data_IF_640672253744
#
_entry.id   IF_640672253744
#
_cell.length_a   1.000
_cell.length_b   1.000
_cell.length_c   1.000
_cell.angle_alpha   90.00
_cell.angle_beta   90.00
_cell.angle_gamma   90.00
#
_symmetry.space_group_name_H-M   'P 1'
#
loop_
_entity.id
_entity.type
_entity.pdbx_description
1 polymer ?
#
# COMPACT_ATOMS: atom_id res chain seq x y z
N UNK A 1 14.02 12.54 -15.19
CA UNK A 1 14.58 11.30 -14.40
C UNK A 1 13.50 11.43 -13.01
N UNK A 2 12.82 10.18 -13.00
CA UNK A 2 12.49 10.28 -11.45
C UNK A 2 12.79 10.75 -10.48
N UNK A 3 12.24 11.56 -9.12
CA UNK A 3 13.19 11.39 -7.96
C UNK A 3 13.33 10.21 -7.36
N UNK A 4 14.36 9.66 -7.01
CA UNK A 4 14.56 8.50 -6.52
C UNK A 4 13.65 7.77 -5.34
N UNK A 5 13.39 8.96 -4.52
CA UNK A 5 11.79 9.10 -3.17
C UNK A 5 10.98 8.69 -3.78
N UNK A 6 10.25 8.87 -5.47
CA UNK A 6 8.82 8.19 -6.20
C UNK A 6 9.41 6.63 -6.81
N UNK A 7 10.23 6.58 -6.75
CA UNK A 7 10.29 5.43 -7.65
C UNK A 7 9.87 4.14 -6.37
N UNK A 8 8.88 3.41 -7.73
CA UNK A 8 7.71 2.32 -7.22
C UNK A 8 6.78 2.71 -5.96
N UNK A 9 6.92 3.79 -6.16
CA UNK A 9 6.16 3.82 -4.50
C UNK A 9 4.47 4.57 -4.82
N UNK A 10 3.82 4.10 -6.34
CA UNK A 10 3.03 4.13 -6.50
C UNK A 10 1.96 2.37 -6.49
N UNK A 11 1.07 2.25 -6.14
CA UNK A 11 0.21 1.14 -6.80
C UNK A 11 -0.85 1.67 -7.44
N UNK A 12 -1.28 1.61 -9.03
CA UNK A 12 -2.32 2.02 -9.48
C UNK A 12 -3.38 1.05 -9.15
N UNK A 13 -4.51 2.12 -9.20
CA UNK A 13 -5.96 0.97 -8.67
C UNK A 13 -6.34 0.97 -9.94
N UNK A 14 -7.59 -0.29 -10.85
CA UNK A 14 -8.61 -0.51 -11.01
C UNK A 14 -9.27 -1.06 -10.74
N UNK A 15 -10.28 -0.85 -11.31
CA UNK A 15 -11.81 -0.99 -10.92
C UNK A 15 -12.20 -2.73 -10.37
N UNK A 16 -12.94 -2.99 -9.94
CA UNK A 16 -13.22 -4.21 -9.85
C UNK A 16 -14.07 -4.67 -11.19
N UNK A 17 -14.60 -4.29 -11.77
CA UNK A 17 -15.07 -4.37 -12.87
C UNK A 17 -14.21 -4.44 -14.18
N UNK A 18 -13.01 -3.92 -13.86
CA UNK A 18 -11.98 -3.62 -15.42
C UNK A 18 -11.60 -4.95 -16.12
N UNK A 19 -12.00 -4.39 -18.04
CA UNK A 19 -12.23 -5.51 -18.32
C UNK A 19 -10.50 -5.36 -19.01
N UNK A 20 -9.88 -6.42 -19.91
CA UNK A 20 -8.41 -5.96 -20.58
C UNK A 20 -8.39 -4.72 -20.81
N UNK A 21 -9.14 -4.00 -21.33
CA UNK A 21 -8.68 -2.73 -22.04
C UNK A 21 -8.62 -1.96 -21.03
N UNK A 22 -8.98 -1.84 -19.84
CA UNK A 22 -8.70 -1.08 -18.39
C UNK A 22 -7.40 -1.17 -17.66
N UNK A 23 -6.69 -2.57 -17.91
CA UNK A 23 -5.50 -2.85 -17.67
C UNK A 23 -4.05 -2.06 -18.25
N UNK A 24 -3.37 -1.45 -17.40
CA UNK A 24 -2.12 -0.88 -18.00
C UNK A 24 -1.43 -1.56 -18.50
N UNK A 25 -0.90 -0.56 -19.75
CA UNK A 25 0.22 -1.10 -20.71
C UNK A 25 1.51 -0.71 -19.75
N UNK A 26 2.69 0.19 -20.46
CA UNK A 26 4.56 0.10 -19.65
C UNK A 26 3.25 1.19 -18.65
N UNK A 27 4.64 0.80 -17.35
CA UNK A 27 3.95 1.66 -15.98
C UNK A 27 4.90 2.71 -16.25
N UNK A 28 4.77 3.93 -15.63
CA UNK A 28 6.06 4.81 -15.59
C UNK A 28 7.04 4.39 -14.30
N UNK A 29 8.44 5.09 -13.58
CA UNK A 29 9.00 4.42 -13.16
C UNK A 29 8.67 4.72 -11.39
N UNK A 30 7.47 5.27 -11.15
CA UNK A 30 7.42 5.55 -9.91
C UNK A 30 6.27 4.99 -9.52
N UNK A 31 5.29 4.22 -11.01
CA UNK A 31 4.22 2.94 -10.25
C UNK A 31 5.60 1.94 -10.28
N UNK A 32 4.82 1.46 -8.81
CA UNK A 32 5.38 0.00 -8.19
C UNK A 32 4.83 -1.43 -8.90
N UNK A 33 3.57 -1.21 -8.57
CA UNK A 33 2.45 -1.74 -9.21
C UNK A 33 1.22 -1.72 -9.48
N UNK A 34 0.57 -2.41 -10.02
CA UNK A 34 -1.18 -2.69 -10.09
C UNK A 34 -1.63 -3.43 -8.89
N UNK A 35 -2.72 -2.83 -8.50
CA UNK A 35 -3.50 -3.49 -7.44
C UNK A 35 -5.23 -4.16 -8.45
N UNK A 36 -4.71 -5.41 -8.11
CA UNK A 36 -6.25 -6.16 -8.93
C UNK A 36 -6.60 -6.68 -7.80
N UNK A 37 -7.97 -7.01 -7.89
CA UNK A 37 -8.76 -8.29 -6.98
C UNK A 37 -8.29 -9.74 -7.45
N UNK A 38 -8.67 -10.69 -6.71
CA UNK A 38 -8.06 -11.84 -7.03
C UNK A 38 -9.09 -12.24 -8.01
N UNK A 39 -10.48 -11.63 -8.33
CA UNK A 39 -10.79 -12.57 -9.20
C UNK A 39 -10.45 -11.99 -10.83
N UNK A 40 -10.12 -11.10 -11.15
CA UNK A 40 -9.66 -10.04 -11.85
C UNK A 40 -7.87 -11.37 -12.71
N UNK A 41 -6.92 -11.90 -11.58
CA UNK A 41 -6.18 -13.00 -12.23
C UNK A 41 -6.22 -13.39 -13.39
N UNK A 42 -7.55 -14.32 -13.79
CA UNK A 42 -7.37 -14.53 -15.43
C UNK A 42 -7.15 -13.68 -16.32
N UNK A 43 -7.26 -12.36 -15.99
CA UNK A 43 -7.48 -11.57 -17.09
C UNK A 43 -6.39 -10.76 -16.73
N UNK A 44 -5.71 -11.06 -16.04
CA UNK A 44 -4.27 -10.05 -15.84
C UNK A 44 -3.24 -11.14 -16.48
N UNK A 45 -3.47 -12.35 -16.46
CA UNK A 45 -2.62 -13.75 -17.19
C UNK A 45 -2.80 -13.61 -18.44
N UNK A 46 -3.95 -13.28 -18.62
CA UNK A 46 -4.18 -13.45 -20.78
C UNK A 46 -4.01 -12.25 -21.38
N UNK A 47 -4.06 -11.31 -20.67
CA UNK A 47 -3.44 -9.77 -21.16
C UNK A 47 -2.40 -8.94 -20.89
N UNK A 48 -1.88 -8.73 -19.69
CA UNK A 48 -1.35 -7.97 -19.21
C UNK A 48 0.01 -9.14 -18.36
N UNK A 49 0.26 -10.59 -18.99
CA UNK A 49 1.51 -11.70 -18.06
C UNK A 49 2.74 -10.45 -17.26
N UNK A 50 3.19 -9.99 -17.63
CA UNK A 50 4.30 -9.19 -17.06
C UNK A 50 3.95 -8.34 -16.31
N UNK A 51 2.94 -7.56 -15.55
CA UNK A 51 2.64 -6.98 -14.99
C UNK A 51 2.56 -6.79 -14.01
N UNK A 52 3.37 -6.13 -13.46
CA UNK A 52 3.50 -6.20 -11.64
C UNK A 52 2.18 -5.98 -10.50
N UNK A 53 2.24 -6.75 -10.21
CA UNK A 53 0.40 -6.95 -9.55
C UNK A 53 0.67 -7.10 -7.70
N UNK A 54 0.22 -6.61 -7.41
CA UNK A 54 -0.21 -6.66 -5.96
C UNK A 54 -1.76 -6.96 -5.71
N UNK A 55 -2.13 -8.32 -5.08
CA UNK A 55 -3.19 -9.44 -5.33
C UNK A 55 -4.31 -8.51 -3.86
N UNK A 56 -5.49 -7.94 -4.54
CA UNK A 56 -6.34 -7.80 -3.10
C UNK A 56 -7.11 -8.89 -2.80
N UNK A 57 -7.18 -9.68 -2.18
CA UNK A 57 -7.75 -10.59 -1.64
C UNK A 57 -9.17 -10.16 -1.29
N UNK A 58 -10.50 -10.61 -1.96
CA UNK A 58 -11.69 -9.60 -1.80
C UNK A 58 -11.90 -10.60 -0.27
N UNK A 59 -11.95 -11.66 -0.09
CA UNK A 59 -12.95 -12.80 1.27
C UNK A 59 -12.29 -12.62 2.75
N UNK A 60 -10.80 -11.76 2.83
CA UNK A 60 -10.28 -11.76 3.84
C UNK A 60 -9.60 -12.93 4.48
N UNK A 61 -8.35 -13.08 5.25
CA UNK A 61 -8.08 -13.95 6.20
C UNK A 61 -7.49 -15.09 5.26
N UNK A 62 -9.13 -15.97 5.04
CA UNK A 62 -8.52 -17.50 5.26
C UNK A 62 -9.00 -17.35 3.53
N UNK A 63 -8.92 -16.77 2.65
CA UNK A 63 -8.73 -16.89 1.17
C UNK A 63 -7.65 -16.21 0.31
N UNK A 64 -6.40 -16.03 1.23
CA UNK A 64 -5.36 -15.76 0.61
C UNK A 64 -4.68 -16.82 -0.16
N UNK A 65 -4.77 -18.14 0.35
CA UNK A 65 -4.32 -19.02 -0.48
C UNK A 65 -4.56 -19.13 -1.78
N UNK A 66 -5.68 -19.13 -2.42
CA UNK A 66 -6.48 -19.78 -3.39
C UNK A 66 -5.45 -18.51 -4.65
N UNK A 67 -5.97 -17.36 -4.30
CA UNK A 67 -5.57 -16.29 -5.07
C UNK A 67 -3.73 -16.43 -5.43
N UNK A 68 -3.01 -16.18 -4.34
CA UNK A 68 -1.41 -16.48 -4.30
C UNK A 68 -1.08 -18.09 -5.52
N UNK A 69 -1.81 -19.41 -4.98
CA UNK A 69 -1.45 -20.40 -5.56
C UNK A 69 -1.87 -20.38 -7.19
N UNK A 70 -3.30 -19.91 -7.83
CA UNK A 70 -3.16 -18.92 -8.85
C UNK A 70 -2.20 -18.16 -9.47
N UNK A 71 -1.67 -17.05 -8.78
CA UNK A 71 -0.87 -16.17 -9.27
C UNK A 71 0.52 -16.88 -9.73
N UNK A 72 1.24 -17.64 -9.01
CA UNK A 72 2.13 -18.65 -8.73
C UNK A 72 1.92 -19.65 -9.95
N UNK A 73 1.38 -20.28 -9.85
CA UNK A 73 0.81 -21.22 -11.50
C UNK A 73 0.78 -20.81 -12.60
N UNK A 74 0.27 -19.10 -12.46
CA UNK A 74 -0.06 -18.62 -13.49
C UNK A 74 1.41 -18.02 -14.08
N UNK A 75 2.46 -17.83 -13.59
CA UNK A 75 4.11 -16.76 -13.61
C UNK A 75 3.50 -15.80 -13.54
N UNK A 76 2.56 -15.14 -12.53
CA UNK A 76 1.89 -13.41 -12.56
C UNK A 76 3.40 -12.79 -11.73
N UNK A 77 3.77 -11.68 -12.23
CA UNK A 77 4.76 -11.18 -11.66
C UNK A 77 3.99 -10.63 -10.42
N UNK A 78 4.30 -11.31 -9.56
CA UNK A 78 3.81 -10.79 -7.64
C UNK A 78 4.36 -9.73 -7.39
N UNK A 79 3.99 -8.22 -7.23
CA UNK A 79 4.83 -7.46 -6.73
C UNK A 79 4.61 -7.03 -4.79
N UNK A 80 3.26 -7.76 -4.49
CA UNK A 80 2.80 -7.49 -3.22
C UNK A 80 1.03 -8.02 -3.02
N UNK A 81 0.80 -8.20 -1.79
CA UNK A 81 -0.22 -8.89 -1.35
C UNK A 81 -1.81 -8.20 -0.34
N UNK A 82 -2.44 -7.87 -0.90
CA UNK A 82 -3.13 -6.94 0.29
C UNK A 82 -4.22 -8.08 1.11
N UNK A 83 -4.87 -7.57 2.28
CA UNK A 83 -5.71 -8.08 2.44
C UNK A 83 -6.57 -7.33 3.65
N UNK A 84 -7.72 -7.23 3.50
CA UNK A 84 -8.37 -6.42 4.72
C UNK A 84 -8.92 -7.03 5.60
N UNK A 85 -8.68 -6.35 6.62
CA UNK A 85 -9.42 -7.18 8.14
C UNK A 85 -11.12 -6.85 7.70
N UNK A 86 -11.82 -7.71 8.26
CA UNK A 86 -13.50 -7.55 8.32
C UNK A 86 -14.04 -7.51 9.30
N UNK A 87 -13.34 -8.10 10.70
CA UNK A 87 -13.63 -7.75 11.86
C UNK A 87 -13.30 -6.67 12.74
N UNK A 88 -13.75 -5.70 13.18
CA UNK A 88 -13.43 -4.48 13.51
C UNK A 88 -13.09 -5.10 15.45
N UNK A 89 -14.13 -6.10 15.71
CA UNK A 89 -13.79 -6.47 17.42
C UNK A 89 -12.96 -7.16 17.91
N UNK A 90 -12.17 -7.97 17.06
CA UNK A 90 -10.87 -8.07 17.35
C UNK A 90 -10.06 -8.42 15.84
N UNK A 91 -9.51 -7.23 15.97
CA UNK A 91 -8.31 -6.94 14.66
C UNK A 91 -7.28 -7.62 14.44
N UNK A 92 -6.60 -8.23 16.00
CA UNK A 92 -5.41 -8.59 16.12
C UNK A 92 -5.63 -10.03 16.13
N UNK A 93 -6.83 -11.28 16.55
CA UNK A 93 -6.69 -11.95 16.20
C UNK A 93 -6.92 -12.24 14.72
N UNK A 94 -7.87 -11.37 13.93
CA UNK A 94 -7.55 -11.34 12.40
C UNK A 94 -6.08 -11.26 12.07
N UNK A 95 -5.31 -10.45 12.06
CA UNK A 95 -3.66 -10.39 11.69
C UNK A 95 -3.32 -11.57 11.89
N UNK A 96 -3.43 -12.45 13.12
CA UNK A 96 -2.84 -14.00 13.52
C UNK A 96 -3.90 -15.03 12.59
N UNK A 97 -4.73 -14.71 12.01
CA UNK A 97 -5.34 -15.93 11.76
C UNK A 97 -4.60 -15.54 9.84
N UNK A 98 -4.37 -14.06 9.18
CA UNK A 98 -3.56 -13.93 8.11
C UNK A 98 -2.65 -14.50 8.14
N UNK A 99 -1.48 -14.33 9.43
CA UNK A 99 -0.30 -14.53 9.52
C UNK A 99 -0.36 -16.32 9.45
N UNK A 100 -1.22 -16.80 10.11
CA UNK A 100 -1.02 -18.57 10.22
C UNK A 100 -1.51 -18.92 8.76
N UNK A 101 -2.36 -18.08 7.79
CA UNK A 101 -2.57 -18.44 6.22
C UNK A 101 -1.54 -18.47 5.37
N UNK A 102 -0.65 -17.32 6.08
CA UNK A 102 0.44 -16.83 5.06
C UNK A 102 1.83 -18.10 5.37
N UNK A 103 1.80 -18.81 6.67
CA UNK A 103 2.86 -19.86 6.24
C UNK A 103 3.16 -20.11 6.01
N UNK A 104 2.20 -21.66 5.67
CA UNK A 104 2.34 -22.14 4.44
C UNK A 104 3.05 -22.45 3.18
N UNK A 105 2.31 -21.23 2.66
CA UNK A 105 2.86 -20.37 1.32
C UNK A 105 3.67 -19.99 1.32
N UNK A 106 4.64 -19.26 2.29
CA UNK A 106 6.22 -18.90 2.67
C UNK A 106 6.45 -19.78 2.47
N UNK A 107 6.74 -20.99 3.56
CA UNK A 107 7.22 -22.45 3.41
C UNK A 107 7.50 -23.48 2.44
N UNK A 108 6.17 -23.23 1.39
CA UNK A 108 6.15 -24.25 0.24
C UNK A 108 7.01 -22.88 -0.85
N UNK A 109 7.55 -22.20 -0.80
CA UNK A 109 7.83 -21.05 -2.27
C UNK A 109 5.98 -20.69 -2.83
N UNK A 110 5.29 -20.67 -2.03
CA UNK A 110 4.24 -20.15 -3.29
C UNK A 110 4.09 -18.42 -3.34
N UNK A 111 4.37 -18.10 -2.22
CA UNK A 111 4.62 -16.72 -1.95
C UNK A 111 6.37 -16.17 -1.46
N UNK A 112 7.00 -15.77 -2.02
CA UNK A 112 8.01 -15.43 -1.96
C UNK A 112 8.38 -14.44 -0.87
N UNK A 113 9.81 -14.54 0.05
CA UNK A 113 9.50 -13.56 0.85
C UNK A 113 9.81 -12.38 1.18
N UNK A 114 10.55 -11.93 -0.16
CA UNK A 114 10.72 -10.60 -0.49
C UNK A 114 9.07 -10.22 -0.94
N UNK A 115 8.01 -10.65 -1.21
CA UNK A 115 7.06 -9.79 -1.84
C UNK A 115 6.02 -9.61 -0.15
N UNK A 116 6.02 -8.34 -0.39
CA UNK A 116 5.05 -8.31 0.68
C UNK A 116 3.59 -7.88 1.02
N UNK A 117 3.30 -8.18 2.21
CA UNK A 117 1.78 -8.68 2.68
C UNK A 117 1.51 -7.32 3.24
N UNK A 118 0.56 -6.70 3.05
CA UNK A 118 -0.40 -5.33 3.36
C UNK A 118 -1.48 -5.80 4.10
N UNK A 119 -1.74 -5.94 5.45
CA UNK A 119 -2.65 -6.16 6.05
C UNK A 119 -3.63 -4.40 6.36
N UNK A 120 -4.33 -4.50 5.74
CA UNK A 120 -5.55 -3.16 5.47
C UNK A 120 -6.81 -3.53 6.91
N UNK A 121 -6.57 -2.57 7.71
CA UNK A 121 -7.34 -2.09 8.82
C UNK A 121 -8.55 -2.06 8.64
N UNK A 122 -9.91 -2.37 9.39
CA UNK A 122 -11.42 -1.94 9.09
C UNK A 122 -11.01 -0.60 8.89
N UNK A 123 -12.07 0.11 8.52
CA UNK A 123 -12.52 1.79 8.30
C UNK A 123 -13.36 2.06 10.47
N UNK A 124 -12.77 2.75 10.57
CA UNK A 124 -13.17 3.04 12.48
C UNK A 124 -12.93 2.25 13.28
N UNK A 125 -11.65 1.30 12.77
CA UNK A 125 -10.53 0.60 13.97
C UNK A 125 -9.82 1.98 14.47
N UNK A 126 -9.55 1.91 15.90
CA UNK A 126 -8.85 3.27 16.76
C UNK A 126 -8.81 2.12 17.84
N UNK A 127 -7.89 3.23 18.98
CA UNK A 127 -7.68 2.94 20.10
C UNK A 127 -7.01 1.72 20.20
N UNK A 128 -7.17 1.23 21.65
CA UNK A 128 -6.69 -0.45 22.17
C UNK A 128 -6.85 -1.55 21.09
N UNK A 129 -7.77 -1.42 19.99
CA UNK A 129 -8.03 -2.24 19.08
C UNK A 129 -7.20 -2.05 18.10
N UNK A 130 -6.42 -1.07 17.59
CA UNK A 130 -5.84 -0.74 16.13
C UNK A 130 -4.30 -0.96 16.79
N UNK A 131 -4.34 -0.49 17.91
CA UNK A 131 -2.55 -0.54 18.41
C UNK A 131 -2.47 -2.11 18.82
N UNK A 132 -3.46 -3.27 19.11
CA UNK A 132 -3.10 -4.49 19.57
C UNK A 132 -2.70 -4.83 17.94
N UNK A 133 -3.55 -4.67 16.89
CA UNK A 133 -3.52 -4.99 15.39
C UNK A 133 -1.66 -4.29 15.01
N UNK A 134 -1.55 -3.35 15.03
CA UNK A 134 -0.21 -2.66 14.80
C UNK A 134 1.02 -3.59 15.54
N UNK A 135 1.02 -4.11 16.76
CA UNK A 135 1.72 -5.43 17.10
C UNK A 135 1.99 -6.42 16.83
N UNK A 136 0.92 -7.03 16.27
CA UNK A 136 0.48 -8.27 15.57
C UNK A 136 1.46 -8.33 13.98
N UNK A 137 1.02 -7.48 13.93
CA UNK A 137 1.51 -6.68 12.27
C UNK A 137 2.91 -6.63 12.35
N UNK A 138 3.73 -5.77 12.89
CA UNK A 138 5.21 -5.46 13.46
C UNK A 138 5.82 -6.82 14.26
N UNK A 139 5.30 -7.93 14.94
CA UNK A 139 5.88 -9.15 15.30
C UNK A 139 6.04 -10.20 13.85
N UNK A 140 5.15 -9.82 12.83
CA UNK A 140 4.85 -10.89 11.75
C UNK A 140 5.52 -9.95 10.72
N UNK A 141 6.65 -8.88 11.09
CA UNK A 141 7.24 -8.21 9.58
C UNK A 141 6.30 -7.69 8.32
N UNK A 142 5.04 -7.66 8.73
CA UNK A 142 3.89 -7.15 7.63
C UNK A 142 4.17 -5.25 7.44
N UNK A 143 3.15 -5.26 6.98
CA UNK A 143 3.34 -3.73 6.20
C UNK A 143 1.60 -3.37 6.87
N UNK A 144 1.24 -2.24 7.35
CA UNK A 144 0.11 -2.23 7.57
C UNK A 144 -0.74 -1.35 6.44
N UNK A 145 -2.20 -1.28 6.02
CA UNK A 145 -2.61 -0.64 4.98
C UNK A 145 -3.45 0.05 5.79
N UNK A 146 -3.46 1.30 5.62
CA UNK A 146 -4.46 2.61 6.02
C UNK A 146 -4.87 3.09 5.57
N UNK A 147 -6.47 3.46 5.28
CA UNK A 147 -7.27 4.51 4.94
C UNK A 147 -7.44 5.77 5.03
N UNK A 148 -6.62 6.93 3.78
CA UNK A 148 -6.67 8.47 4.41
C UNK A 148 -7.74 9.03 3.92
N UNK A 149 -8.71 8.74 4.00
CA UNK A 149 -10.40 9.21 3.61
C UNK A 149 -10.46 10.36 5.25
N UNK A 150 -9.72 9.71 5.98
CA UNK A 150 -10.10 10.85 7.14
C UNK A 150 -8.56 11.00 7.96
N UNK A 151 -7.44 12.09 7.76
CA UNK A 151 -6.61 12.75 8.00
C UNK A 151 -6.22 12.50 9.15
N UNK A 152 -7.21 12.79 10.14
CA UNK A 152 -6.56 12.97 11.44
C UNK A 152 -6.89 11.57 11.88
N UNK A 153 -7.54 10.33 11.80
CA UNK A 153 -7.28 8.69 12.33
C UNK A 153 -6.05 8.70 11.09
N UNK A 154 -5.42 8.52 10.17
CA UNK A 154 -4.81 8.07 9.37
C UNK A 154 -3.35 8.98 10.30
N UNK A 155 -3.39 9.92 10.21
CA UNK A 155 -1.93 10.65 10.96
C UNK A 155 -1.77 9.56 12.35
N UNK A 156 -2.84 9.67 13.31
CA UNK A 156 -3.01 8.54 14.50
C UNK A 156 -2.89 7.46 14.50
N UNK A 157 -2.83 6.69 13.22
CA UNK A 157 -2.80 5.20 12.73
C UNK A 157 -1.19 5.06 12.39
N UNK A 158 -0.68 6.22 11.72
CA UNK A 158 0.49 5.84 10.95
C UNK A 158 1.64 6.22 12.58
N UNK A 159 1.16 7.36 12.92
CA UNK A 159 2.29 7.46 14.33
C UNK A 159 2.09 6.57 15.41
N UNK A 160 1.24 6.00 15.53
CA UNK A 160 1.29 4.54 16.05
C UNK A 160 1.56 3.16 15.63
N UNK A 161 1.73 2.84 14.17
CA UNK A 161 2.51 1.76 13.46
C UNK A 161 3.96 2.50 13.87
N UNK A 162 4.46 3.59 13.41
CA UNK A 162 6.05 3.83 13.60
C UNK A 162 6.46 3.97 14.68
N UNK A 163 5.86 4.12 15.99
CA UNK A 163 6.18 3.49 17.17
C UNK A 163 6.23 1.99 17.89
N UNK A 164 5.36 1.23 16.69
CA UNK A 164 5.68 0.05 16.35
C UNK A 164 7.38 -0.48 15.57
N UNK A 165 7.85 0.36 14.96
CA UNK A 165 8.58 0.34 13.52
C UNK A 165 7.43 -0.69 12.66
N UNK A 166 6.14 -0.27 12.66
CA UNK A 166 5.60 -0.92 11.38
C UNK A 166 5.36 -0.49 10.22
N UNK A 167 5.80 -0.36 8.85
CA UNK A 167 6.03 0.28 7.94
C UNK A 167 4.28 0.39 7.55
N UNK A 168 4.45 1.50 6.32
CA UNK A 168 2.85 1.82 5.86
C UNK A 168 2.70 1.98 4.60
N UNK A 169 1.34 1.00 3.98
CA UNK A 169 1.02 1.48 2.81
C UNK A 169 -0.40 2.18 2.78
N UNK A 170 -0.72 3.73 2.16
CA UNK A 170 -1.92 4.53 2.51
C UNK A 170 -2.81 3.40 0.71
N UNK A 171 -4.21 3.09 1.50
CA UNK A 171 -4.86 2.48 1.01
C UNK A 171 -5.72 3.19 0.68
N UNK A 172 -7.02 2.99 -0.78
CA UNK A 172 -8.39 3.65 -0.66
C UNK A 172 -8.22 4.97 -0.75
N UNK A 173 -7.32 5.99 -1.16
CA UNK A 173 -7.05 7.14 -0.90
C UNK A 173 -7.30 7.59 -2.31
N UNK A 174 -7.31 9.23 -3.06
CA UNK A 174 -7.17 9.95 -3.95
C UNK A 174 -6.47 10.81 -3.62
N UNK A 175 -5.52 10.98 -2.38
CA UNK A 175 -4.13 11.28 -1.63
C UNK A 175 -2.93 11.52 -2.67
N UNK A 176 -2.31 12.93 -2.57
CA UNK A 176 -0.95 13.12 -3.48
C UNK A 176 -0.02 11.88 -2.85
N UNK A 177 0.75 11.46 -3.93
CA UNK A 177 2.12 10.60 -2.86
C UNK A 177 3.19 11.09 -2.56
N UNK A 178 3.51 12.42 -2.98
CA UNK A 178 4.56 12.88 -2.16
C UNK A 178 4.22 13.19 -1.18
N UNK A 179 3.05 13.97 -1.09
CA UNK A 179 2.34 14.84 0.37
C UNK A 179 2.04 13.39 1.39
N UNK A 180 1.76 12.45 0.66
CA UNK A 180 1.61 11.06 2.09
C UNK A 180 3.16 10.73 2.45
N UNK A 181 4.35 10.57 1.45
CA UNK A 181 5.42 10.12 2.10
C UNK A 181 5.98 11.46 2.66
N UNK A 182 5.53 13.04 2.19
CA UNK A 182 5.76 13.79 3.73
C UNK A 182 4.86 14.08 4.75
N UNK A 183 3.60 13.23 5.16
CA UNK A 183 3.13 13.60 5.94
C UNK A 183 3.55 11.89 6.88
N UNK A 184 4.60 11.14 6.51
CA UNK A 184 4.32 10.50 6.77
C UNK A 184 5.92 10.39 7.43
N UNK A 185 6.43 11.28 6.82
CA UNK A 185 8.02 12.11 7.51
C UNK A 185 7.86 12.65 8.82
N UNK A 186 6.99 13.58 8.57
CA UNK A 186 6.22 14.66 9.82
C UNK A 186 5.60 13.23 11.07
N UNK A 187 5.12 12.84 10.75
CA UNK A 187 5.28 11.41 11.61
C UNK A 187 6.10 11.06 12.44
N UNK A 188 6.96 10.52 11.61
CA UNK A 188 8.37 10.13 12.50
C UNK A 188 9.36 11.41 12.85
N UNK A 189 8.94 12.43 12.39
CA UNK A 189 9.47 13.94 13.30
C UNK A 189 8.83 14.31 14.53
N UNK A 190 7.73 13.54 14.76
CA UNK A 190 7.10 13.66 16.26
C UNK A 190 5.92 14.61 15.99
N UNK A 191 5.46 15.24 14.17
CA UNK A 191 4.66 16.71 14.36
C UNK A 191 3.10 16.09 13.70
N UNK A 192 2.53 15.22 14.17
CA UNK A 192 1.42 14.57 13.61
C UNK A 192 0.19 15.50 13.50
N UNK A 193 0.34 17.07 14.08
CA UNK A 193 -0.54 18.34 13.15
C UNK A 193 -0.15 18.58 11.64
N UNK A 194 0.99 18.96 11.60
CA UNK A 194 1.97 18.90 10.48
C UNK A 194 2.08 18.08 9.09
N UNK A 195 1.75 16.53 9.76
CA UNK A 195 1.25 15.72 8.76
C UNK A 195 -0.25 15.55 8.35
N UNK A 196 -0.76 15.87 8.87
CA UNK A 196 -2.46 16.47 8.78
C UNK A 196 -2.49 17.14 7.66
N UNK A 197 -1.83 18.05 8.05
CA UNK A 197 -1.64 19.51 7.38
C UNK A 197 -1.02 19.53 5.85
N UNK A 198 -0.06 18.66 6.00
CA UNK A 198 0.91 18.30 4.22
C UNK A 198 -0.18 17.11 3.72
N UNK A 199 -0.65 15.77 4.16
CA UNK A 199 -1.92 15.31 3.96
C UNK A 199 -2.94 15.76 3.30
N UNK A 200 -3.40 16.86 3.50
CA UNK A 200 -4.41 17.75 2.94
C UNK A 200 -4.00 19.00 1.91
N UNK A 201 -2.36 18.83 1.72
CA UNK A 201 -1.59 19.99 0.91
C UNK A 201 -1.91 19.71 -0.33
N UNK A 202 -0.59 20.14 -1.02
CA UNK A 202 -0.24 19.48 -2.38
C UNK A 202 1.07 18.66 -2.10
N UNK A 203 1.53 18.29 -3.49
CA UNK A 203 2.95 18.16 -3.81
C UNK A 203 3.69 18.98 -3.85
N UNK A 204 3.50 20.39 -4.39
CA UNK A 204 4.29 21.47 -4.37
C UNK A 204 5.09 21.71 -2.42
N UNK A 205 3.77 21.75 -1.61
CA UNK A 205 3.72 22.20 0.11
C UNK A 205 4.69 20.55 0.46
N UNK A 206 4.45 19.58 0.13
CA UNK A 206 5.38 18.55 0.42
C UNK A 206 6.82 18.82 0.06
N UNK A 207 6.74 18.77 -1.04
CA UNK A 207 8.69 18.85 -2.10
C UNK A 207 8.93 20.25 -1.30
N UNK A 208 8.36 21.61 -1.03
CA UNK A 208 9.26 22.71 -0.32
C UNK A 208 8.94 22.15 1.40
N UNK A 209 8.47 21.57 1.90
CA UNK A 209 8.92 20.88 3.46
C UNK A 209 10.10 20.39 3.82
N UNK A 210 10.25 19.53 2.61
CA UNK A 210 11.28 18.21 3.00
C UNK A 210 12.55 18.05 1.54
N UNK A 211 13.53 18.01 1.44
CA UNK A 211 14.68 17.60 0.68
C UNK A 211 14.34 16.22 0.10
N UNK A 212 14.87 16.24 -1.18
CA UNK A 212 14.95 14.70 -1.65
C UNK A 212 15.02 13.60 -1.24
N UNK A 213 16.36 13.48 -0.67
CA UNK A 213 17.17 12.58 0.48
C UNK A 213 16.74 12.32 1.58
N UNK A 214 15.68 13.24 2.12
CA UNK A 214 14.87 12.92 2.97
C UNK A 214 13.96 11.98 3.09
N UNK A 215 13.13 12.48 1.90
CA UNK A 215 12.07 11.66 1.47
C UNK A 215 12.32 10.26 0.94
N UNK A 216 13.77 10.26 0.14
CA UNK A 216 14.36 8.74 0.09
C UNK A 216 13.91 8.19 1.12
N UNK A 217 15.14 8.28 2.12
CA UNK A 217 14.96 7.39 3.80
C UNK A 217 13.55 7.77 4.10
N UNK A 218 12.67 7.83 3.90
CA UNK A 218 11.31 7.81 4.46
C UNK A 218 10.58 6.85 3.52
N UNK A 219 11.22 6.34 2.21
CA UNK A 219 10.58 5.33 1.81
C UNK A 219 10.50 4.13 2.35
N UNK A 220 11.41 3.64 3.24
CA UNK A 220 11.15 2.31 4.11
C UNK A 220 10.19 2.18 4.74
N UNK A 221 9.71 3.24 5.47
CA UNK A 221 8.36 3.53 5.88
C UNK A 221 7.35 3.74 5.83
N UNK A 222 6.76 4.37 4.26
CA UNK A 222 6.06 5.04 3.48
C UNK A 222 6.14 3.84 2.04
N UNK A 223 5.98 2.72 2.22
CA UNK A 223 6.02 1.55 1.04
C UNK A 223 5.05 1.76 -0.23
N UNK A 224 4.07 2.41 0.08
CA UNK A 224 3.35 2.13 -1.24
C UNK A 224 2.17 3.37 -1.06
N UNK A 225 1.44 3.92 -1.85
CA UNK A 225 0.23 4.89 -2.09
C UNK A 225 -0.51 4.56 -3.18
N UNK A 226 -1.62 4.40 -2.75
CA UNK A 226 -2.76 4.04 -3.84
C UNK A 226 -3.35 5.40 -4.58
N UNK A 227 -2.91 4.94 -6.26
CA UNK A 227 -3.44 6.26 -6.79
C UNK A 227 -4.48 5.51 -7.89
N UNK A 228 -5.81 6.27 -8.31
CA UNK A 228 -6.88 5.45 -8.99
C UNK A 228 -6.16 5.65 -10.31
N UNK A 229 -6.50 4.62 -11.46
CA UNK A 229 -5.57 5.15 -12.35
C UNK A 229 -5.65 5.94 -13.27
N UNK A 230 -6.80 6.87 -13.86
CA UNK A 230 -7.32 8.02 -14.19
C UNK A 230 -6.90 9.36 -14.27
N UNK A 231 -6.38 9.27 -12.99
CA UNK A 231 -5.08 10.53 -11.95
C UNK A 231 -3.85 10.34 -12.32
N UNK A 232 -3.15 9.00 -12.88
CA UNK A 232 -1.82 8.89 -13.00
C UNK A 232 -1.06 9.67 -13.54
N UNK A 233 -1.69 10.03 -15.35
CA UNK A 233 -1.33 10.82 -15.94
C UNK A 233 -1.17 12.65 -15.47
N UNK A 234 -2.45 13.10 -14.81
CA UNK A 234 -2.23 14.42 -14.11
C UNK A 234 -0.80 14.22 -12.90
N UNK A 235 -0.76 12.91 -12.36
CA UNK A 235 0.41 13.33 -11.17
C UNK A 235 1.56 13.03 -11.90
N UNK A 236 1.86 12.42 -12.95
CA UNK A 236 2.65 12.60 -13.66
C UNK A 236 3.49 13.31 -13.80
N UNK A 237 2.40 14.41 -14.40
CA UNK A 237 2.62 15.85 -15.21
C UNK A 237 3.30 16.94 -13.39
N UNK A 238 2.69 16.42 -12.33
CA UNK A 238 2.67 17.36 -11.69
C UNK A 238 3.86 16.94 -10.91
N UNK A 239 4.20 15.48 -10.33
CA UNK A 239 5.71 15.01 -9.98
C UNK A 239 6.95 15.75 -11.33
N UNK A 240 6.77 15.67 -12.51
CA UNK A 240 7.72 16.62 -13.24
C UNK A 240 8.29 18.01 -13.12
N UNK A 241 6.97 18.51 -12.86
CA UNK A 241 6.86 19.97 -12.94
C UNK A 241 7.60 20.31 -12.01
N UNK A 242 7.93 19.71 -10.83
CA UNK A 242 8.33 20.04 -9.43
C UNK A 242 10.04 19.52 -9.24
N UNK A 243 10.40 18.55 -10.33
CA UNK A 243 11.75 17.99 -10.29
C UNK A 243 12.69 18.48 -11.33
N UNK A 244 12.26 19.10 -12.41
CA UNK A 244 12.64 19.83 -13.42
C UNK A 244 13.13 21.25 -12.96
#
# INVERSE_FOLDING_TARGET
>A
MTAPALAGLVTLIVAPDAGPADLPGDLPPFVGAVAVDDLLLPTVREHAPGLPVTVVGTGGAAQVAGPLGLAARAGLVLAGVRTTLRDAADPAGNVRRVVAALDPLRDDGTLPEDVPVTVVLPTGVGGYGAEAALDEIGYADLVVGLDATRPEVWTALVDAALDREVATETVRGDRDPVAVLAAVRSCLDGEPDEAARLLAGSATAAWAAFDAATLERTRRWCRRVDVPAPQVADRVAASAAVTG
#
